data_IF_756133395780
#
_entry.id   IF_756133395780
#
_cell.length_a   1.000
_cell.length_b   1.000
_cell.length_c   1.000
_cell.angle_alpha   90.00
_cell.angle_beta   90.00
_cell.angle_gamma   90.00
#
_symmetry.space_group_name_H-M   'P 1'
#
loop_
_entity.id
_entity.type
_entity.pdbx_description
1 polymer ?
#
# COMPACT_ATOMS: atom_id res chain seq x y z
N UNK A 1 52.04 6.75 -47.36
CA UNK A 1 50.72 5.19 -47.34
C UNK A 1 50.40 5.20 -45.93
N UNK A 2 49.27 5.99 -45.67
CA UNK A 2 48.48 5.31 -44.17
C UNK A 2 46.99 4.84 -44.88
N UNK A 3 46.72 3.65 -43.97
CA UNK A 3 46.10 2.57 -43.81
C UNK A 3 44.62 3.21 -43.83
N UNK A 4 43.48 2.98 -44.90
CA UNK A 4 42.17 3.36 -44.23
C UNK A 4 41.23 3.08 -43.02
N UNK A 5 40.94 3.37 -42.30
CA UNK A 5 39.61 2.87 -41.20
C UNK A 5 38.32 2.81 -41.80
N UNK A 6 38.18 1.73 -42.14
CA UNK A 6 36.58 1.39 -42.77
C UNK A 6 35.70 1.59 -41.07
N UNK A 7 35.18 2.31 -41.48
CA UNK A 7 33.56 3.01 -40.44
C UNK A 7 32.94 1.90 -40.71
N UNK A 8 32.35 1.54 -39.49
CA UNK A 8 31.37 0.58 -38.96
C UNK A 8 30.37 2.12 -38.60
N UNK A 9 28.65 2.01 -39.11
CA UNK A 9 28.13 2.20 -38.30
C UNK A 9 27.29 1.23 -37.32
N UNK A 10 27.47 1.63 -36.04
CA UNK A 10 26.98 0.55 -34.56
C UNK A 10 25.40 0.91 -35.22
N UNK A 11 24.54 -0.01 -35.45
CA UNK A 11 23.25 0.10 -35.85
C UNK A 11 22.65 0.12 -33.87
N UNK A 12 22.19 1.35 -33.18
CA UNK A 12 21.70 1.49 -31.84
C UNK A 12 20.14 0.31 -32.35
N UNK A 13 20.51 -0.39 -31.91
CA UNK A 13 19.26 -1.65 -31.79
C UNK A 13 18.81 -1.14 -30.49
N UNK A 14 17.47 -0.12 -30.73
CA UNK A 14 16.55 0.01 -29.85
C UNK A 14 15.53 -1.11 -29.05
N UNK A 15 15.69 -1.00 -28.23
CA UNK A 15 14.57 -2.66 -28.35
C UNK A 15 13.09 -2.13 -27.95
N UNK A 16 12.46 -2.98 -28.87
CA UNK A 16 10.91 -3.25 -28.89
C UNK A 16 10.25 -2.57 -27.41
N UNK A 17 9.43 -1.89 -27.49
CA UNK A 17 8.60 -1.58 -26.24
C UNK A 17 7.89 -3.11 -25.57
N UNK A 18 8.21 -3.37 -24.92
CA UNK A 18 7.42 -4.64 -23.91
C UNK A 18 5.76 -4.12 -24.19
N UNK A 19 5.12 -4.98 -24.70
CA UNK A 19 3.78 -5.24 -24.80
C UNK A 19 3.14 -5.58 -23.49
N UNK A 20 3.43 -5.04 -22.49
CA UNK A 20 2.83 -4.48 -21.02
C UNK A 20 1.43 -3.88 -21.66
N UNK A 21 0.42 -4.41 -21.53
CA UNK A 21 -1.02 -3.62 -21.32
C UNK A 21 -0.50 -2.14 -19.90
N UNK A 22 -1.19 -1.05 -20.33
CA UNK A 22 -0.49 -0.28 -19.38
C UNK A 22 -1.30 -0.10 -18.04
N UNK A 23 -1.14 -1.08 -17.51
CA UNK A 23 -1.76 -1.23 -16.22
C UNK A 23 -0.62 0.07 -15.55
N UNK A 24 -1.73 0.96 -14.83
CA UNK A 24 -0.81 1.86 -14.20
C UNK A 24 0.35 1.69 -13.78
N UNK A 25 1.22 2.46 -13.58
CA UNK A 25 2.99 1.82 -13.02
C UNK A 25 2.54 2.03 -11.49
N UNK A 26 1.80 0.70 -10.77
CA UNK A 26 1.51 0.96 -9.60
C UNK A 26 2.98 0.03 -8.93
N UNK A 27 3.68 1.11 -7.85
CA UNK A 27 4.35 0.00 -6.96
C UNK A 27 3.82 -1.71 -6.66
N UNK A 28 4.41 -2.36 -6.50
CA UNK A 28 4.73 -3.67 -6.04
C UNK A 28 4.20 -3.41 -4.41
N UNK A 29 3.18 -4.42 -4.50
CA UNK A 29 2.26 -5.04 -3.08
C UNK A 29 3.30 -5.77 -2.50
N UNK A 30 4.07 -5.52 -0.94
CA UNK A 30 4.09 -6.88 -0.20
C UNK A 30 3.36 -7.24 0.94
N UNK A 31 2.40 -6.49 1.10
CA UNK A 31 1.08 -6.67 1.66
C UNK A 31 0.31 -6.23 1.64
N UNK A 32 -1.31 -6.94 2.03
CA UNK A 32 -2.39 -6.04 2.01
C UNK A 32 -3.44 -6.48 3.36
N UNK A 33 -4.24 -6.02 3.82
CA UNK A 33 -4.64 -6.69 5.22
C UNK A 33 -5.52 -5.53 5.88
N UNK A 34 -6.73 -5.68 6.02
CA UNK A 34 -7.72 -5.09 6.87
C UNK A 34 -8.04 -5.18 8.06
N UNK A 35 -8.11 -3.77 8.53
CA UNK A 35 -7.98 -4.01 10.44
C UNK A 35 -9.31 -3.32 10.98
N UNK A 36 -9.65 -4.01 11.44
CA UNK A 36 -11.05 -4.06 12.55
C UNK A 36 -10.89 -2.88 13.87
N UNK A 37 -12.07 -2.28 13.84
CA UNK A 37 -11.85 -1.56 15.44
C UNK A 37 -12.94 -2.93 16.44
N UNK A 38 -12.67 -3.82 17.13
CA UNK A 38 -13.01 -4.54 17.94
C UNK A 38 -13.18 -3.50 19.61
N UNK A 39 -14.47 -3.41 20.10
CA UNK A 39 -14.47 -2.97 21.29
C UNK A 39 -14.23 -3.18 22.49
N UNK A 40 -13.79 -4.83 22.68
CA UNK A 40 -13.19 -5.53 23.60
C UNK A 40 -11.66 -5.64 23.01
N UNK A 41 -11.30 -6.32 22.09
CA UNK A 41 -10.26 -6.76 21.67
C UNK A 41 -9.14 -4.96 21.17
N UNK A 42 -9.88 -4.30 21.17
CA UNK A 42 -9.38 -3.40 20.31
C UNK A 42 -8.54 -3.23 18.75
N UNK A 43 -7.44 -3.15 18.11
CA UNK A 43 -7.21 -3.47 16.51
C UNK A 43 -7.56 -4.42 16.34
N UNK A 44 -7.63 -5.14 15.65
CA UNK A 44 -7.27 -6.41 15.56
C UNK A 44 -7.21 -6.49 13.74
N UNK A 45 -6.62 -7.49 13.50
CA UNK A 45 -6.61 -8.35 11.48
C UNK A 45 -7.45 -8.83 11.73
N UNK A 46 -8.48 -8.49 10.52
CA UNK A 46 -9.76 -9.00 10.32
C UNK A 46 -8.90 -9.82 9.08
N UNK A 47 -8.55 -9.53 7.94
CA UNK A 47 -7.70 -10.36 7.08
C UNK A 47 -6.61 -9.79 6.73
N UNK A 48 -5.68 -10.53 6.00
CA UNK A 48 -4.46 -10.37 5.65
C UNK A 48 -3.55 -11.33 4.55
N UNK A 49 -2.93 -10.57 3.83
CA UNK A 49 -2.48 -11.51 2.64
C UNK A 49 -0.90 -10.89 2.91
N UNK A 50 0.25 -11.79 2.77
CA UNK A 50 1.47 -10.64 2.46
C UNK A 50 3.01 -11.65 1.82
N UNK A 51 3.75 -11.48 1.81
CA UNK A 51 4.80 -12.19 0.95
C UNK A 51 5.21 -12.95 2.31
N UNK A 52 6.09 -14.19 1.91
CA UNK A 52 6.61 -14.94 3.24
C UNK A 52 7.55 -14.32 4.11
N UNK A 53 7.78 -13.98 5.14
CA UNK A 53 8.70 -13.68 6.47
C UNK A 53 8.16 -12.53 6.72
N UNK A 54 6.81 -11.79 6.08
CA UNK A 54 6.92 -10.17 6.77
C UNK A 54 5.90 -10.38 7.41
N UNK A 55 6.13 -9.38 8.87
CA UNK A 55 5.42 -9.89 10.17
C UNK A 55 3.77 -8.58 10.10
N UNK A 56 2.90 -9.21 10.39
CA UNK A 56 1.90 -7.92 10.54
C UNK A 56 1.46 -8.27 12.06
N UNK A 57 1.36 -8.93 12.69
CA UNK A 57 0.31 -9.28 13.83
C UNK A 57 1.17 -8.34 14.80
N UNK A 58 0.45 -7.55 15.58
CA UNK A 58 1.00 -6.58 16.84
C UNK A 58 1.76 -5.20 15.84
N UNK A 59 1.88 -5.22 14.63
CA UNK A 59 2.62 -4.54 13.91
C UNK A 59 1.90 -3.39 12.98
N UNK A 60 1.00 -3.77 12.74
CA UNK A 60 0.39 -2.83 11.37
C UNK A 60 -1.01 -2.09 12.08
N UNK A 61 -1.76 -2.96 13.09
CA UNK A 61 -2.97 -2.36 13.42
C UNK A 61 -2.73 -0.81 14.26
N UNK A 62 -1.76 -0.75 15.40
CA UNK A 62 -1.54 0.37 15.76
C UNK A 62 -1.29 1.79 14.91
N UNK A 63 -0.93 1.29 13.63
CA UNK A 63 -0.22 2.13 12.52
C UNK A 63 -1.06 2.43 11.81
N UNK A 64 -2.63 1.45 11.62
CA UNK A 64 -3.41 1.92 10.63
C UNK A 64 -4.76 2.77 11.41
N UNK A 65 -4.81 2.82 12.39
CA UNK A 65 -5.85 3.12 13.35
C UNK A 65 -5.01 4.04 14.47
N UNK A 66 -4.27 5.32 14.03
CA UNK A 66 -3.68 6.24 14.97
C UNK A 66 -4.65 6.51 16.00
N UNK A 67 -4.62 6.89 17.67
CA UNK A 67 -5.77 7.67 17.77
C UNK A 67 -6.48 9.24 17.49
N UNK A 68 -7.73 9.30 17.90
CA UNK A 68 -8.13 10.51 17.39
C UNK A 68 -9.10 10.39 15.60
N UNK A 69 -8.68 9.26 15.23
CA UNK A 69 -9.72 8.49 14.02
C UNK A 69 -11.32 8.60 14.29
N UNK A 70 -11.29 8.39 15.56
CA UNK A 70 -13.01 8.20 15.86
C UNK A 70 -13.59 9.47 15.46
N UNK A 71 -12.57 10.93 15.36
CA UNK A 71 -13.46 11.99 15.02
C UNK A 71 -13.38 12.47 13.67
N UNK A 72 -13.13 11.73 12.84
CA UNK A 72 -13.31 11.78 11.69
C UNK A 72 -14.16 10.63 11.15
N UNK A 73 -14.25 10.74 9.71
CA UNK A 73 -15.05 10.11 8.77
C UNK A 73 -14.64 9.17 8.10
N UNK A 74 -13.32 9.82 7.33
CA UNK A 74 -12.38 8.70 6.94
C UNK A 74 -10.68 9.34 6.51
N UNK A 75 -9.86 8.95 6.72
CA UNK A 75 -8.50 9.34 6.51
C UNK A 75 -7.55 8.37 5.42
N UNK A 76 -6.59 9.05 5.78
CA UNK A 76 -5.23 8.09 4.49
C UNK A 76 -3.97 8.18 5.48
N UNK A 77 -3.20 7.25 6.41
CA UNK A 77 -2.47 7.59 6.96
C UNK A 77 -1.12 6.49 6.50
N UNK A 78 -0.04 7.04 6.36
CA UNK A 78 1.13 6.98 5.79
C UNK A 78 1.98 6.43 7.31
N UNK A 79 2.54 5.28 6.95
CA UNK A 79 3.44 4.78 8.15
C UNK A 79 4.72 4.06 7.21
N UNK A 80 5.51 3.92 8.18
CA UNK A 80 7.08 3.33 7.95
C UNK A 80 6.75 1.56 8.53
N UNK A 81 7.75 0.62 8.15
CA UNK A 81 6.87 -0.78 8.60
C UNK A 81 8.81 -1.10 8.45
N UNK A 82 9.24 -1.90 9.58
CA UNK A 82 10.51 -2.45 9.85
C UNK A 82 11.97 -1.53 8.84
N UNK A 83 11.49 -0.26 8.72
CA UNK A 83 12.46 0.65 8.07
C UNK A 83 12.38 0.00 6.34
N UNK A 84 12.19 -0.61 6.19
CA UNK A 84 12.26 -1.86 4.57
C UNK A 84 10.71 -1.13 3.79
N UNK A 85 10.05 -1.18 4.43
CA UNK A 85 8.43 -0.83 3.68
C UNK A 85 8.19 1.01 4.28
N UNK A 86 7.26 1.29 3.47
CA UNK A 86 5.92 2.28 3.45
C UNK A 86 5.33 1.48 3.40
N UNK A 87 3.80 2.15 4.80
CA UNK A 87 2.48 1.40 4.51
C UNK A 87 1.33 3.05 4.06
N UNK A 88 0.30 2.31 3.75
CA UNK A 88 -0.56 2.90 3.53
C UNK A 88 -1.94 2.82 3.76
N UNK A 89 -2.74 3.20 4.25
CA UNK A 89 -4.03 2.79 4.67
C UNK A 89 -5.26 3.73 4.79
N UNK A 90 -5.77 3.19 4.13
CA UNK A 90 -7.30 3.99 4.25
C UNK A 90 -8.46 3.47 5.12
N UNK A 91 -8.71 4.35 6.03
CA UNK A 91 -9.58 4.31 7.40
C UNK A 91 -10.59 5.04 6.96
N UNK A 92 -11.94 3.96 7.54
CA UNK A 92 -13.78 4.41 7.28
C UNK A 92 -13.89 4.56 8.77
N UNK A 93 -15.00 5.38 9.13
CA UNK A 93 -16.02 5.14 10.19
C UNK A 93 -17.17 5.68 9.80
N UNK A 94 -17.91 4.57 9.77
CA UNK A 94 -19.24 4.54 9.53
C UNK A 94 -20.05 4.50 10.52
N UNK A 95 -21.29 5.12 10.69
CA UNK A 95 -22.21 5.10 11.92
C UNK A 95 -22.77 3.48 10.94
N UNK A 96 -22.95 2.26 12.50
CA UNK A 96 -23.29 1.33 11.98
C UNK A 96 -24.72 0.88 12.98
N UNK A 97 -25.44 0.07 12.33
CA UNK A 97 -26.34 0.19 13.87
C UNK A 97 -26.25 -1.53 14.58
N UNK A 98 -25.37 -2.65 14.32
CA UNK A 98 -25.11 -3.41 15.17
C UNK A 98 -24.85 -3.24 16.37
N UNK A 99 -25.40 -4.33 17.20
CA UNK A 99 -25.47 -4.49 18.45
C UNK A 99 -24.01 -4.95 18.91
N UNK A 100 -23.41 -4.43 19.05
CA UNK A 100 -21.64 -4.84 19.85
C UNK A 100 -20.87 -3.07 19.18
N UNK A 101 -20.84 -3.14 17.79
CA UNK A 101 -20.06 -1.56 17.18
C UNK A 101 -20.18 -0.28 18.08
N UNK A 102 -21.17 0.22 19.03
CA UNK A 102 -21.34 0.99 19.78
C UNK A 102 -21.88 2.71 18.85
N UNK A 103 -22.57 1.88 17.76
CA UNK A 103 -23.13 2.83 16.75
C UNK A 103 -22.02 2.95 15.64
N UNK A 104 -20.70 2.50 15.87
CA UNK A 104 -19.72 3.29 14.21
C UNK A 104 -18.75 1.74 14.26
N UNK A 105 -18.92 1.61 13.20
CA UNK A 105 -18.04 0.46 12.40
C UNK A 105 -16.26 1.38 11.59
N UNK A 106 -15.49 0.91 12.66
CA UNK A 106 -13.79 1.35 12.15
C UNK A 106 -13.34 0.11 11.68
N UNK A 107 -12.99 0.66 9.88
CA UNK A 107 -12.12 -0.13 9.34
C UNK A 107 -11.18 0.30 8.87
N UNK A 108 -9.89 -0.23 8.64
CA UNK A 108 -8.43 0.53 7.81
C UNK A 108 -8.27 -0.61 6.90
N UNK A 109 -8.12 -0.34 5.46
CA UNK A 109 -7.84 -1.34 4.63
C UNK A 109 -6.29 -0.75 4.45
N UNK A 110 -5.37 -1.55 4.21
CA UNK A 110 -3.53 -1.34 3.96
C UNK A 110 -3.01 -1.86 3.08
N UNK A 111 -1.89 -1.14 3.26
CA UNK A 111 -0.67 -1.88 2.05
C UNK A 111 0.43 -1.97 2.91
N UNK A 112 1.86 -2.44 2.65
CA UNK A 112 3.04 -2.37 2.43
C UNK A 112 3.58 -2.52 1.71
N UNK A 113 4.45 -1.64 0.79
CA UNK A 113 5.23 -1.45 -0.57
C UNK A 113 6.81 -0.88 0.00
N UNK A 114 7.56 -1.81 -0.84
CA UNK A 114 8.98 -1.32 -0.97
C UNK A 114 9.61 -0.45 -0.64
N UNK A 115 9.92 0.24 0.43
CA UNK A 115 11.03 1.72 0.39
C UNK A 115 11.65 1.72 -1.23
N UNK A 116 12.06 0.76 -1.44
CA UNK A 116 13.26 0.80 -2.56
C UNK A 116 12.68 1.42 -3.64
N UNK A 117 11.49 1.42 -4.11
CA UNK A 117 10.37 1.51 -5.01
C UNK A 117 9.85 3.37 -5.34
N UNK A 118 11.00 4.02 -4.56
CA UNK A 118 11.00 5.70 -4.57
C UNK A 118 10.56 6.30 -3.19
N UNK A 119 10.39 7.52 -2.93
CA UNK A 119 9.91 8.25 -1.80
C UNK A 119 8.52 7.25 -1.15
N UNK A 120 8.73 7.11 -0.05
CA UNK A 120 7.43 6.23 0.53
C UNK A 120 6.92 5.34 0.03
N UNK A 121 8.21 4.36 -1.26
CA UNK A 121 7.78 3.21 -2.29
C UNK A 121 6.54 3.94 -2.98
N UNK A 122 6.45 5.26 -3.48
CA UNK A 122 5.18 5.67 -4.25
C UNK A 122 3.91 5.59 -3.90
N UNK A 123 3.64 4.95 -2.54
CA UNK A 123 2.53 4.06 -2.01
C UNK A 123 0.99 4.93 -2.49
N UNK A 124 1.09 6.45 -2.27
CA UNK A 124 0.05 7.07 -3.09
C UNK A 124 -1.12 6.92 -3.83
N UNK A 125 -0.33 5.97 -4.96
CA UNK A 125 -0.59 5.93 -6.13
C UNK A 125 -1.77 4.54 -5.93
N UNK A 126 -1.90 4.18 -5.02
CA UNK A 126 -2.70 2.87 -4.17
C UNK A 126 -4.02 3.37 -3.33
N UNK A 127 -4.05 4.75 -3.56
CA UNK A 127 -4.61 5.60 -2.02
C UNK A 127 -6.11 5.84 -2.63
N UNK A 128 -6.38 5.83 -3.73
CA UNK A 128 -7.82 6.11 -4.77
C UNK A 128 -8.61 4.46 -4.19
N UNK A 129 -8.08 3.59 -4.71
CA UNK A 129 -7.97 1.64 -4.59
C UNK A 129 -8.42 1.95 -3.35
N UNK A 130 -7.62 2.10 -2.27
CA UNK A 130 -7.90 1.43 -1.05
C UNK A 130 -9.09 2.63 -0.16
N UNK A 131 -9.07 3.64 -0.84
CA UNK A 131 -10.53 4.25 -0.63
C UNK A 131 -11.52 3.93 -1.05
N UNK A 132 -11.48 3.48 -2.14
CA UNK A 132 -12.55 2.75 -3.06
C UNK A 132 -13.10 1.43 -2.37
N UNK A 133 -11.85 0.24 -1.73
CA UNK A 133 -12.20 -1.05 -1.13
C UNK A 133 -12.80 -0.48 0.59
N UNK A 134 -12.44 0.36 0.80
CA UNK A 134 -12.76 0.92 2.38
C UNK A 134 -14.21 1.38 2.53
N UNK A 135 -14.73 1.94 1.34
CA UNK A 135 -16.14 2.61 1.38
C UNK A 135 -17.53 1.22 1.14
#
# INVERSE_FOLDING_TARGET
MAPARRGQPSALSVPPPASSTALVDLPPISALFLIDFDVKAGYTIAWKQAIPGLELEGLVEYKSLPSGLHTVSDDLIYFVHDGAHAGLSAFVNEPCEEEGARHARMISVGILVPLSYGRLGRAWRHADNLKQMAA
#
